data_IF_941977593616
#
_entry.id   IF_941977593616
#
_cell.length_a   1.000
_cell.length_b   1.000
_cell.length_c   1.000
_cell.angle_alpha   90.00
_cell.angle_beta   90.00
_cell.angle_gamma   90.00
#
_symmetry.space_group_name_H-M   'P 1'
#
loop_
_entity.id
_entity.type
_entity.pdbx_description
1 polymer ?
#
# COMPACT_ATOMS: atom_id res chain seq x y z
N UNK A 1 -35.46 22.68 -0.76
CA UNK A 1 -34.24 22.52 -0.07
C UNK A 1 -33.52 21.34 -0.66
N UNK A 2 -32.13 21.34 -1.61
CA UNK A 2 -31.85 20.37 -2.09
C UNK A 2 -30.73 19.54 -1.37
N UNK A 3 -30.98 18.73 -0.70
CA UNK A 3 -30.66 17.49 0.37
C UNK A 3 -29.57 16.82 -0.59
N UNK A 4 -28.11 17.26 -1.34
CA UNK A 4 -27.08 16.76 -1.56
C UNK A 4 -26.86 15.34 -0.85
N UNK A 5 -26.98 14.43 -2.26
CA UNK A 5 -26.89 13.17 -1.89
C UNK A 5 -25.55 12.72 -1.05
N UNK A 6 -25.30 12.07 0.00
CA UNK A 6 -23.74 11.82 0.82
C UNK A 6 -22.61 11.62 -0.18
N UNK A 7 -21.94 11.97 -1.13
CA UNK A 7 -21.34 10.91 -1.34
C UNK A 7 -20.65 9.55 -0.90
N UNK A 8 -20.77 8.29 -1.40
CA UNK A 8 -20.53 7.49 -0.77
C UNK A 8 -19.22 7.22 -0.67
N UNK A 9 -19.21 7.05 0.51
CA UNK A 9 -16.70 7.18 0.71
C UNK A 9 -16.17 5.58 -0.36
N UNK A 10 -15.08 5.59 -1.34
CA UNK A 10 -15.28 4.69 -1.94
C UNK A 10 -14.86 3.72 -0.98
N UNK A 11 -15.13 2.37 -1.72
CA UNK A 11 -14.87 1.12 -1.44
C UNK A 11 -13.21 0.67 -1.32
N UNK A 12 -12.60 0.42 0.47
CA UNK A 12 -11.25 0.32 0.59
C UNK A 12 -11.61 -1.00 1.01
N UNK A 13 -10.42 -1.76 0.91
CA UNK A 13 -10.09 -2.68 1.49
C UNK A 13 -8.68 -3.28 1.66
N UNK A 14 -8.74 -4.39 2.37
CA UNK A 14 -6.50 -4.93 2.25
C UNK A 14 -7.01 -6.49 1.48
N UNK A 15 -6.35 -6.42 0.98
CA UNK A 15 -6.58 -8.07 -0.29
C UNK A 15 -5.06 -8.07 -0.21
N UNK A 16 -5.45 -9.69 -0.66
CA UNK A 16 -4.09 -10.18 -1.18
C UNK A 16 -3.57 -10.86 -2.43
N UNK A 17 -2.79 -10.35 -3.14
CA UNK A 17 -2.67 -10.41 -4.29
C UNK A 17 -1.00 -11.07 -4.95
N UNK A 18 -0.46 -11.23 -5.91
CA UNK A 18 0.54 -11.87 -6.64
C UNK A 18 1.27 -10.65 -6.92
N UNK A 19 2.68 -10.53 -6.45
CA UNK A 19 3.16 -9.44 -6.96
C UNK A 19 4.09 -9.66 -8.56
N UNK A 20 3.74 -11.16 -8.47
CA UNK A 20 4.77 -11.47 -10.24
C UNK A 20 3.60 -11.12 -11.28
N UNK A 21 2.36 -10.55 -10.91
CA UNK A 21 1.53 -10.18 -11.86
C UNK A 21 0.99 -9.08 -12.10
N UNK A 22 1.75 -8.14 -11.00
CA UNK A 22 2.13 -6.41 -11.48
C UNK A 22 3.74 -6.25 -12.52
N UNK A 23 3.40 -4.80 -12.73
CA UNK A 23 4.59 -4.54 -13.73
C UNK A 23 5.96 -4.13 -12.49
N UNK A 24 7.11 -4.30 -13.30
CA UNK A 24 8.20 -4.60 -12.66
C UNK A 24 8.27 -3.87 -11.77
N UNK A 25 9.09 -3.56 -10.69
CA UNK A 25 8.99 -2.48 -9.88
C UNK A 25 10.02 -1.59 -10.72
N UNK A 26 9.62 -0.34 -9.85
CA UNK A 26 10.48 0.65 -10.29
C UNK A 26 11.95 0.45 -9.95
N UNK A 27 13.07 1.49 -10.47
CA UNK A 27 14.15 1.49 -10.12
C UNK A 27 14.45 2.11 -8.71
N UNK A 28 15.57 0.71 -8.14
CA UNK A 28 15.28 1.50 -6.66
C UNK A 28 14.77 0.33 -5.28
N UNK A 29 13.52 -0.23 -6.32
CA UNK A 29 12.51 -0.63 -5.26
C UNK A 29 12.71 -2.30 -6.09
N UNK A 30 12.03 -2.66 -4.76
CA UNK A 30 11.74 -3.98 -4.76
C UNK A 30 10.10 -4.56 -4.57
N UNK A 31 9.83 -5.81 -4.50
CA UNK A 31 8.48 -6.12 -4.14
C UNK A 31 9.37 -7.17 -2.78
N UNK A 32 8.62 -6.94 -1.68
CA UNK A 32 9.56 -8.13 -0.42
C UNK A 32 8.30 -7.87 0.40
N UNK A 33 7.39 -9.15 0.72
CA UNK A 33 6.47 -9.22 1.64
C UNK A 33 6.77 -10.81 2.37
N UNK A 34 7.43 -9.89 3.80
CA UNK A 34 7.88 -11.21 4.67
C UNK A 34 6.43 -11.95 5.39
N UNK A 35 6.38 -12.72 5.48
CA UNK A 35 5.31 -13.53 6.33
C UNK A 35 5.55 -13.50 7.99
N UNK A 36 6.65 -13.25 8.46
CA UNK A 36 6.85 -12.99 9.54
C UNK A 36 7.54 -11.85 10.10
N UNK A 37 7.20 -10.64 11.15
CA UNK A 37 8.14 -9.29 11.45
C UNK A 37 9.73 -9.66 11.74
N UNK A 38 9.47 -10.76 12.46
CA UNK A 38 10.88 -11.20 12.69
C UNK A 38 11.89 -12.50 11.99
N UNK A 39 11.77 -13.02 10.82
CA UNK A 39 11.75 -13.62 9.97
C UNK A 39 12.25 -13.16 8.82
N UNK A 40 12.83 -13.78 7.62
CA UNK A 40 13.21 -13.12 6.31
C UNK A 40 12.74 -14.07 5.50
N UNK A 41 11.76 -15.12 5.61
CA UNK A 41 10.87 -15.92 5.00
C UNK A 41 9.92 -14.86 4.39
N UNK A 42 10.20 -15.14 2.60
CA UNK A 42 9.30 -14.09 1.86
C UNK A 42 7.92 -14.84 1.30
N UNK A 43 6.74 -14.04 0.88
CA UNK A 43 5.62 -15.10 0.52
C UNK A 43 5.33 -13.34 -0.87
N UNK A 44 5.98 -13.49 -1.73
CA UNK A 44 5.37 -12.46 -3.06
C UNK A 44 4.35 -12.83 -3.73
N UNK A 45 3.87 -14.34 -3.48
CA UNK A 45 2.62 -14.17 -3.98
C UNK A 45 1.23 -14.49 -3.72
N UNK A 46 1.31 -14.16 -1.88
CA UNK A 46 0.44 -13.43 -1.06
C UNK A 46 0.52 -12.33 -0.25
N UNK A 47 1.04 -11.14 -1.71
CA UNK A 47 1.37 -10.07 -1.36
C UNK A 47 0.14 -9.14 -0.80
N UNK A 48 0.36 -8.18 0.13
CA UNK A 48 -0.69 -7.37 1.33
C UNK A 48 -1.06 -6.18 0.29
N UNK A 49 -1.99 -5.70 -0.30
CA UNK A 49 -2.45 -4.64 -1.36
C UNK A 49 -3.33 -4.10 -0.35
N UNK A 50 -3.33 -2.64 -0.38
CA UNK A 50 -4.68 -1.90 -0.29
C UNK A 50 -5.25 -1.25 -1.64
N UNK A 51 -7.10 -1.90 -1.70
CA UNK A 51 -7.35 -1.36 -2.73
C UNK A 51 -8.14 0.02 -2.69
N UNK A 52 -8.43 0.69 -3.06
CA UNK A 52 -9.51 2.23 -2.97
C UNK A 52 -9.87 2.33 -4.41
N UNK A 53 -11.18 2.23 -4.27
CA UNK A 53 -11.97 2.32 -5.47
C UNK A 53 -11.26 1.46 -6.93
N UNK A 54 -10.79 1.74 -7.66
CA UNK A 54 -10.28 1.45 -9.07
C UNK A 54 -8.94 1.19 -8.76
N UNK A 55 -8.10 1.64 -7.76
CA UNK A 55 -6.55 1.87 -7.40
C UNK A 55 -5.85 0.55 -6.31
N UNK A 56 -4.65 0.25 -7.16
CA UNK A 56 -4.57 -0.83 -5.95
C UNK A 56 -3.20 -0.20 -5.31
N UNK A 57 -2.89 -0.28 -4.22
CA UNK A 57 -1.26 0.42 -3.72
C UNK A 57 -0.79 -0.47 -2.94
N UNK A 58 0.27 -0.60 -3.32
CA UNK A 58 1.89 -1.81 -3.19
C UNK A 58 2.85 -0.91 -2.38
N UNK A 59 2.90 -1.12 -1.29
CA UNK A 59 4.18 -1.04 -0.34
C UNK A 59 5.50 -1.57 -0.92
N UNK A 60 6.84 -1.07 -1.41
CA UNK A 60 7.68 -1.46 -2.06
C UNK A 60 9.10 -1.18 -1.26
N UNK A 61 9.62 -1.90 -0.83
CA UNK A 61 11.12 -2.02 0.05
C UNK A 61 12.18 -1.21 -0.99
N UNK A 62 13.09 -0.16 -1.16
CA UNK A 62 14.22 0.03 -1.34
C UNK A 62 15.42 -1.09 -1.44
N UNK A 63 16.05 -1.14 -2.48
CA UNK A 63 17.40 -2.28 -2.82
C UNK A 63 17.89 -2.04 -2.24
N UNK A 64 18.42 -0.79 -1.56
CA UNK A 64 19.28 -0.42 -0.64
C UNK A 64 19.48 -0.50 0.72
N UNK A 65 18.38 -1.54 0.79
CA UNK A 65 18.32 -1.84 2.52
C UNK A 65 17.93 -0.76 3.42
N UNK A 66 17.65 0.26 2.97
CA UNK A 66 17.27 1.63 3.99
C UNK A 66 15.67 1.03 4.50
N UNK A 67 15.51 1.77 5.63
CA UNK A 67 14.45 1.77 6.79
C UNK A 67 13.26 2.87 6.38
N UNK A 68 12.98 2.61 4.98
CA UNK A 68 11.33 3.42 4.05
C UNK A 68 10.62 2.56 3.36
N UNK A 69 9.44 2.49 3.06
CA UNK A 69 8.89 2.06 1.97
C UNK A 69 8.31 2.92 1.25
N UNK A 70 8.49 2.77 -0.52
CA UNK A 70 7.56 3.42 -1.09
C UNK A 70 6.21 3.03 -1.37
N UNK A 71 5.09 3.62 -1.15
CA UNK A 71 3.38 3.07 -1.49
C UNK A 71 3.37 3.73 -2.99
N UNK A 72 3.06 3.27 -3.93
CA UNK A 72 2.72 3.15 -5.28
C UNK A 72 1.12 3.11 -5.71
N UNK A 73 0.74 3.97 -6.31
CA UNK A 73 -0.69 3.71 -6.86
C UNK A 73 -0.98 3.50 -8.23
N UNK A 74 -1.42 2.19 -8.47
CA UNK A 74 -1.52 2.02 -9.75
C UNK A 74 -3.32 2.25 -9.87
N UNK A 75 -3.28 2.18 -11.46
CA UNK A 75 -4.81 2.48 -11.98
C UNK A 75 -5.38 1.23 -12.48
N UNK A 76 -6.82 1.16 -12.38
CA UNK A 76 -7.15 -0.29 -13.04
C UNK A 76 -6.63 -0.77 -14.24
N UNK A 77 -5.45 -0.38 -15.19
CA UNK A 77 -4.81 -0.86 -15.76
C UNK A 77 -3.59 -1.21 -15.90
N UNK A 78 -3.17 -0.97 -14.29
CA UNK A 78 -1.81 -1.27 -13.69
C UNK A 78 -0.68 -0.33 -14.34
N UNK A 79 -1.34 0.92 -14.60
CA UNK A 79 -0.31 2.04 -14.85
C UNK A 79 -0.12 2.44 -13.24
N UNK A 80 1.46 2.90 -13.36
CA UNK A 80 1.90 3.72 -12.21
C UNK A 80 1.18 5.10 -12.19
N UNK A 81 0.56 5.84 -11.12
CA UNK A 81 -0.45 7.25 -11.15
C UNK A 81 0.43 8.13 -10.13
N UNK A 82 0.64 7.53 -8.91
CA UNK A 82 2.17 7.85 -7.93
C UNK A 82 2.26 7.49 -7.35
N UNK A 83 3.47 7.81 -6.57
CA UNK A 83 4.47 7.18 -5.64
C UNK A 83 4.58 8.56 -4.49
N UNK A 84 4.61 8.00 -3.54
CA UNK A 84 5.04 8.36 -1.71
C UNK A 84 5.95 7.22 -1.54
N UNK A 85 7.23 8.56 -0.99
CA UNK A 85 8.29 7.80 0.35
C UNK A 85 7.99 7.76 1.65
N UNK A 86 7.81 7.05 2.65
CA UNK A 86 7.66 6.91 3.63
C UNK A 86 8.96 6.46 4.47
N UNK A 87 9.32 6.86 5.73
CA UNK A 87 10.50 6.37 6.92
C UNK A 87 10.06 5.20 7.50
N UNK A 88 10.88 4.76 8.21
CA UNK A 88 10.28 3.96 9.45
C UNK A 88 10.03 2.62 9.60
N UNK A 89 9.92 1.97 8.64
CA UNK A 89 9.60 0.56 7.82
C UNK A 89 10.31 0.02 6.61
N UNK A 90 10.09 -1.33 6.47
CA UNK A 90 10.96 -1.94 5.85
C UNK A 90 10.75 -3.08 5.58
N UNK A 91 10.58 -3.88 4.33
CA UNK A 91 10.00 -5.24 4.00
C UNK A 91 8.81 -5.34 4.74
N UNK A 92 7.65 -5.00 3.96
CA UNK A 92 6.19 -5.18 4.30
C UNK A 92 5.94 -6.51 5.08
N UNK A 93 4.82 -6.47 5.83
CA UNK A 93 4.48 -7.45 6.30
C UNK A 93 2.88 -8.06 6.44
N UNK A 94 2.33 -6.49 6.21
CA UNK A 94 0.80 -6.42 6.48
C UNK A 94 0.65 -4.97 6.41
N UNK A 95 -0.65 -5.19 6.14
CA UNK A 95 -1.45 -3.50 5.92
C UNK A 95 -2.60 -3.04 7.03
N UNK A 96 -2.92 -2.52 7.67
CA UNK A 96 -4.12 -2.65 8.42
C UNK A 96 -4.31 -1.50 8.27
N UNK A 97 -5.93 -1.49 8.21
CA UNK A 97 -7.10 -0.50 8.05
C UNK A 97 -8.28 -0.85 8.54
N UNK A 98 -9.35 0.00 9.02
CA UNK A 98 -10.79 -0.67 9.25
C UNK A 98 -11.42 0.56 8.70
N UNK A 99 -12.70 0.33 7.87
CA UNK A 99 -13.48 1.33 7.55
C UNK A 99 -13.90 2.62 8.92
N UNK A 100 -13.38 3.70 8.95
CA UNK A 100 -14.10 4.63 9.26
C UNK A 100 -12.20 5.05 10.15
N UNK A 101 -11.81 4.62 10.08
CA UNK A 101 -10.17 5.23 10.44
C UNK A 101 -9.24 6.00 9.33
N UNK A 102 -8.76 6.84 10.28
CA UNK A 102 -7.91 7.94 9.97
C UNK A 102 -6.77 7.72 8.89
N UNK A 103 -5.69 6.50 9.62
CA UNK A 103 -5.01 6.00 9.03
C UNK A 103 -5.15 4.81 8.32
N UNK A 104 -4.21 4.51 7.57
CA UNK A 104 -4.17 2.84 6.79
C UNK A 104 -2.35 2.74 7.47
N UNK A 105 -2.43 1.69 8.25
CA UNK A 105 -0.88 1.32 8.84
C UNK A 105 -0.24 0.50 7.91
N UNK A 106 0.93 0.15 7.51
CA UNK A 106 1.77 -0.37 6.83
C UNK A 106 2.94 -0.65 8.00
N UNK A 107 2.57 -2.38 8.27
CA UNK A 107 3.96 -3.14 9.03
C UNK A 107 4.84 -3.65 8.33
N UNK A 108 5.93 -4.11 8.92
CA UNK A 108 7.17 -4.23 8.25
C UNK A 108 8.35 -5.00 9.06
N UNK A 109 9.08 -5.41 8.87
CA UNK A 109 10.35 -5.70 9.53
C UNK A 109 10.35 -5.44 11.21
N UNK A 110 10.41 -6.25 11.72
CA UNK A 110 10.58 -5.97 13.86
C UNK A 110 9.69 -5.17 14.20
N UNK A 111 8.16 -5.21 13.47
CA UNK A 111 7.00 -4.42 13.89
C UNK A 111 6.76 -3.22 13.94
N UNK A 112 8.71 -2.67 12.70
CA UNK A 112 8.08 -0.92 12.57
C UNK A 112 6.82 -0.98 11.64
N UNK A 113 6.33 0.48 11.71
CA UNK A 113 5.36 0.66 10.96
C UNK A 113 4.86 2.19 10.30
N UNK A 114 4.40 2.21 9.78
CA UNK A 114 4.28 3.79 8.77
C UNK A 114 2.36 3.43 8.82
N UNK A 115 2.35 4.88 9.72
CA UNK A 115 0.86 5.13 10.02
C UNK A 115 0.71 6.67 8.88
N UNK A 116 -0.21 6.04 7.02
CA UNK A 116 -0.30 7.17 6.43
C UNK A 116 -1.98 7.38 6.67
N UNK A 117 -2.16 8.72 6.48
CA UNK A 117 -3.44 9.61 6.69
C UNK A 117 -4.45 8.91 5.68
N UNK A 118 -5.31 8.66 5.26
CA UNK A 118 -6.28 7.55 4.44
C UNK A 118 -6.48 9.01 3.12
N UNK A 119 -6.90 10.12 3.68
CA UNK A 119 -6.97 11.26 2.66
C UNK A 119 -5.81 11.42 2.07
N UNK A 120 -4.60 11.11 2.22
CA UNK A 120 -3.29 11.26 1.58
C UNK A 120 -3.43 10.56 0.16
N UNK A 121 -3.59 9.01 0.47
CA UNK A 121 -4.14 8.42 -0.68
C UNK A 121 -5.13 8.47 -1.63
N UNK A 122 -6.13 8.93 -0.88
CA UNK A 122 -7.32 9.54 -1.63
C UNK A 122 -7.22 10.29 -2.38
N UNK A 123 -6.13 11.52 -2.86
CA UNK A 123 -5.90 12.07 -3.92
C UNK A 123 -5.72 11.83 -5.12
N UNK A 124 -5.88 10.68 -5.15
CA UNK A 124 -5.04 9.97 -6.65
C UNK A 124 -6.44 9.51 -7.26
N UNK A 125 -7.92 9.24 -6.31
CA UNK A 125 -8.83 8.37 -6.58
C UNK A 125 -10.21 9.77 -6.64
N UNK A 126 -9.96 11.15 -6.70
CA UNK A 126 -10.51 12.32 -6.53
C UNK A 126 -9.92 12.96 -7.99
N UNK A 127 -8.66 12.44 -9.08
CA UNK A 127 -8.27 13.12 -9.94
C UNK A 127 -8.81 12.71 -11.15
#
# INVERSE_FOLDING_TARGET
MSGSKPFAEPPVAVVTKDAALQPPAPKGLKYVHLTDPDTLDEDNAHYPVLTIANYSFWALSYDDNREGLAILAYDQDNKLDRQWEFTGARYLVSISYKPGDSNVVFIGQAGNSIAVPISQLLQVVHA
#
